data_IF_999919774401
#
_entry.id   IF_999919774401
#
_cell.length_a   1.000
_cell.length_b   1.000
_cell.length_c   1.000
_cell.angle_alpha   90.00
_cell.angle_beta   90.00
_cell.angle_gamma   90.00
#
_symmetry.space_group_name_H-M   'P 1'
#
loop_
_entity.id
_entity.type
_entity.pdbx_description
1 polymer ?
#
# COMPACT_ATOMS: atom_id res chain seq x y z
N UNK A 1 -5.24 11.62 -18.07
CA UNK A 1 -3.95 10.44 -17.61
C UNK A 1 -4.04 9.58 -17.41
N UNK A 2 -2.96 8.97 -17.20
CA UNK A 2 -1.91 7.44 -17.29
C UNK A 2 -1.98 7.47 -16.09
N UNK A 3 -2.54 6.70 -15.13
CA UNK A 3 -2.20 6.44 -13.84
C UNK A 3 -2.02 4.89 -13.44
N UNK A 4 -0.63 4.71 -12.75
CA UNK A 4 -0.61 3.51 -11.91
C UNK A 4 -1.32 3.74 -10.66
N UNK A 5 -1.87 2.91 -10.62
CA UNK A 5 -2.42 2.45 -9.17
C UNK A 5 -1.65 1.26 -8.61
N UNK A 6 -1.42 1.30 -7.03
CA UNK A 6 -1.02 0.37 -6.70
C UNK A 6 -1.48 -0.05 -5.42
N UNK A 7 -1.98 -1.25 -4.83
CA UNK A 7 -2.75 -1.76 -3.50
C UNK A 7 -2.59 -2.70 -2.96
N UNK A 8 -2.61 -2.96 -1.72
CA UNK A 8 -1.96 -3.62 -0.79
C UNK A 8 -2.91 -5.53 -0.89
N UNK A 9 -4.40 -5.31 -1.44
CA UNK A 9 -5.31 -6.24 -1.39
C UNK A 9 -5.72 -5.82 -2.58
N UNK A 10 -5.94 -7.06 -3.95
CA UNK A 10 -6.69 -7.13 -4.86
C UNK A 10 -7.96 -6.56 -5.07
N UNK A 11 -8.50 -5.05 -5.22
CA UNK A 11 -9.21 -4.18 -5.30
C UNK A 11 -10.73 -5.34 -5.46
N UNK A 12 -10.73 -5.71 -5.90
CA UNK A 12 -12.08 -6.53 -6.63
C UNK A 12 -12.11 -8.09 -6.17
N UNK A 13 -13.18 -8.97 -5.39
CA UNK A 13 -14.43 -7.81 -5.43
C UNK A 13 -14.73 -7.71 -4.45
N UNK A 14 -14.91 -5.79 -4.22
CA UNK A 14 -15.60 -4.98 -3.37
C UNK A 14 -16.41 -5.74 -2.25
N UNK A 15 -15.47 -6.87 -0.98
CA UNK A 15 -16.28 -7.36 -0.41
C UNK A 15 -16.12 -6.71 1.20
N UNK A 16 -15.22 -6.42 1.18
CA UNK A 16 -14.19 -6.29 2.58
C UNK A 16 -13.31 -4.54 2.53
N UNK A 17 -13.34 -3.78 3.62
CA UNK A 17 -12.76 -2.34 3.71
C UNK A 17 -11.58 -1.94 2.83
N UNK A 18 -10.54 -3.02 3.13
CA UNK A 18 -9.52 -3.05 2.20
C UNK A 18 -9.40 -3.16 0.81
N UNK A 19 -10.73 -3.68 0.16
CA UNK A 19 -10.91 -3.80 -0.89
C UNK A 19 -11.86 -2.38 -1.43
N UNK A 20 -12.73 -2.01 -0.78
CA UNK A 20 -13.78 -1.78 -1.14
C UNK A 20 -13.53 0.28 -1.56
N UNK A 21 -12.61 0.93 -0.78
CA UNK A 21 -11.50 2.23 -0.78
C UNK A 21 -11.25 2.36 -2.55
N UNK A 22 -10.23 1.51 -2.59
CA UNK A 22 -9.42 1.25 -3.44
C UNK A 22 -10.17 0.89 -4.77
N UNK A 23 -11.51 0.11 -4.44
CA UNK A 23 -12.31 -0.27 -5.90
C UNK A 23 -12.78 1.21 -6.08
N UNK A 24 -13.30 1.45 -5.48
CA UNK A 24 -14.41 3.12 -5.59
C UNK A 24 -13.56 3.96 -6.17
N UNK A 25 -12.21 4.48 -5.51
CA UNK A 25 -11.09 5.25 -6.11
C UNK A 25 -10.98 5.06 -7.91
N UNK A 26 -10.31 3.79 -8.39
CA UNK A 26 -10.20 2.98 -9.57
C UNK A 26 -11.40 3.46 -9.79
N UNK A 27 -12.51 2.82 -9.83
CA UNK A 27 -13.86 2.95 -11.06
C UNK A 27 -14.06 4.68 -10.61
N UNK A 28 -14.21 5.65 -10.04
CA UNK A 28 -14.00 6.94 -10.23
C UNK A 28 -13.07 7.87 -11.07
N UNK A 29 -11.91 7.41 -10.74
CA UNK A 29 -10.62 7.59 -11.55
C UNK A 29 -11.01 7.14 -13.18
N UNK A 30 -11.24 6.13 -13.57
CA UNK A 30 -11.79 5.44 -15.01
C UNK A 30 -13.36 6.19 -15.61
N UNK A 31 -13.86 6.14 -14.58
CA UNK A 31 -14.91 6.87 -14.96
C UNK A 31 -14.92 8.75 -15.20
N UNK A 32 -13.70 9.37 -14.55
CA UNK A 32 -13.58 10.24 -14.90
C UNK A 32 -12.31 10.66 -16.33
N UNK A 33 -12.43 9.75 -17.09
CA UNK A 33 -11.32 9.59 -18.33
C UNK A 33 -9.86 9.31 -18.38
N UNK A 34 -9.83 9.18 -17.43
CA UNK A 34 -8.03 8.49 -16.91
C UNK A 34 -8.01 7.12 -17.71
N UNK A 35 -6.78 6.92 -17.80
CA UNK A 35 -6.42 5.34 -18.15
C UNK A 35 -5.29 4.40 -16.26
N UNK A 36 -6.26 3.81 -16.06
CA UNK A 36 -5.39 3.19 -14.94
C UNK A 36 -5.30 2.08 -14.61
N UNK A 37 -3.94 1.76 -14.60
CA UNK A 37 -3.48 0.52 -14.68
C UNK A 37 -3.49 -0.13 -12.74
N UNK A 38 -3.89 -1.24 -12.63
CA UNK A 38 -3.95 -1.39 -11.25
C UNK A 38 -2.82 -3.05 -10.87
N UNK A 39 -2.04 -2.23 -9.90
CA UNK A 39 -1.10 -3.61 -9.55
C UNK A 39 -0.88 -4.23 -7.98
N UNK A 40 -1.32 -5.25 -7.94
CA UNK A 40 -1.32 -5.51 -6.54
C UNK A 40 -1.26 -6.73 -6.48
N UNK A 41 -1.10 -7.58 -4.97
CA UNK A 41 -1.35 -9.00 -4.42
C UNK A 41 -2.69 -9.89 -4.92
N UNK A 42 -2.08 -10.72 -5.09
CA UNK A 42 -3.06 -11.79 -5.27
C UNK A 42 -2.57 -12.78 -4.57
N UNK A 43 -3.43 -13.51 -2.96
CA UNK A 43 -2.60 -14.43 -2.30
C UNK A 43 -3.36 -16.04 -2.33
N UNK A 44 -4.53 -16.25 -3.53
CA UNK A 44 -4.65 -17.52 -3.67
C UNK A 44 -5.04 -17.81 -4.88
N UNK A 45 -5.32 -18.21 -6.05
CA UNK A 45 -5.58 -18.90 -7.40
C UNK A 45 -7.13 -18.50 -7.45
N UNK A 46 -8.07 -18.99 -6.02
CA UNK A 46 -9.47 -18.67 -6.25
C UNK A 46 -9.34 -16.73 -5.92
N UNK A 47 -8.77 -15.78 -5.20
CA UNK A 47 -8.51 -15.12 -5.37
C UNK A 47 -8.13 -13.91 -6.75
N UNK A 48 -7.16 -14.89 -7.13
CA UNK A 48 -6.54 -14.24 -8.69
C UNK A 48 -8.00 -14.24 -9.99
N UNK A 49 -8.48 -15.25 -9.95
CA UNK A 49 -9.56 -15.70 -10.37
C UNK A 49 -10.89 -15.01 -10.64
N UNK A 50 -11.60 -14.90 -8.98
CA UNK A 50 -12.38 -13.64 -8.90
C UNK A 50 -11.91 -12.43 -9.22
N UNK A 51 -10.62 -11.42 -8.98
CA UNK A 51 -9.85 -10.54 -9.35
C UNK A 51 -10.08 -10.11 -10.48
N UNK A 52 -9.59 -10.81 -11.69
CA UNK A 52 -9.93 -10.62 -13.04
C UNK A 52 -11.62 -9.69 -13.30
N UNK A 53 -12.30 -9.79 -12.26
CA UNK A 53 -13.44 -9.00 -12.51
C UNK A 53 -13.16 -7.30 -12.37
N UNK A 54 -12.36 -6.73 -12.47
CA UNK A 54 -11.83 -5.50 -12.44
C UNK A 54 -11.56 -4.98 -13.16
N UNK A 55 -11.34 -5.79 -14.57
CA UNK A 55 -10.87 -5.53 -15.79
C UNK A 55 -11.85 -4.27 -16.86
N UNK A 56 -13.34 -4.67 -16.11
CA UNK A 56 -14.73 -3.66 -16.41
C UNK A 56 -14.53 -1.91 -15.83
N UNK A 57 -13.21 -2.26 -14.94
CA UNK A 57 -13.27 -0.82 -14.19
C UNK A 57 -11.91 -0.17 -14.62
N UNK A 58 -11.15 -0.92 -15.33
CA UNK A 58 -9.55 -0.26 -15.44
C UNK A 58 -8.94 -0.39 -16.83
N UNK A 59 -7.55 -0.01 -17.49
CA UNK A 59 -7.08 -0.07 -18.57
C UNK A 59 -6.12 -1.51 -18.24
N UNK A 60 -5.72 -1.76 -17.16
CA UNK A 60 -5.43 -3.02 -17.27
C UNK A 60 -4.74 -3.59 -15.91
N UNK A 61 -4.84 -4.89 -15.68
CA UNK A 61 -4.03 -5.01 -14.44
C UNK A 61 -3.08 -6.17 -14.13
N UNK A 62 -2.28 -5.77 -13.21
CA UNK A 62 -1.28 -6.88 -13.00
C UNK A 62 -1.74 -7.63 -11.38
N UNK A 63 -1.27 -8.84 -11.29
CA UNK A 63 -1.15 -9.36 -10.04
C UNK A 63 0.28 -10.16 -9.18
N UNK A 64 0.65 -9.35 -8.42
CA UNK A 64 2.05 -10.27 -7.80
C UNK A 64 1.14 -11.18 -7.06
N UNK A 65 1.48 -12.95 -7.19
CA UNK A 65 1.49 -14.07 -6.39
C UNK A 65 2.32 -14.32 -5.62
N UNK A 66 1.62 -14.37 -4.09
CA UNK A 66 1.64 -14.41 -3.01
C UNK A 66 1.59 -15.93 -2.31
N UNK A 67 2.35 -16.56 -1.61
CA UNK A 67 2.14 -17.71 -0.99
C UNK A 67 2.42 -16.94 0.46
N UNK A 68 1.03 -17.50 1.66
CA UNK A 68 1.16 -17.21 3.38
C UNK A 68 2.04 -17.58 3.75
N UNK A 69 2.67 -18.89 3.55
CA UNK A 69 4.20 -19.43 4.02
C UNK A 69 5.10 -18.60 3.66
N UNK A 70 5.16 -17.43 2.58
CA UNK A 70 6.53 -17.13 2.40
C UNK A 70 6.39 -15.88 2.93
N UNK A 71 5.82 -15.31 3.25
CA UNK A 71 5.21 -14.06 3.32
C UNK A 71 5.18 -13.62 4.62
N UNK A 72 4.67 -15.10 5.34
CA UNK A 72 5.18 -14.91 6.77
C UNK A 72 6.60 -15.84 7.35
N UNK A 73 6.95 -16.10 6.64
CA UNK A 73 8.59 -16.14 6.72
C UNK A 73 9.15 -14.85 6.50
N UNK A 74 9.16 -14.10 5.16
CA UNK A 74 9.66 -12.79 5.27
C UNK A 74 9.31 -11.60 6.13
N UNK A 75 8.02 -11.67 7.02
CA UNK A 75 7.55 -10.74 7.92
C UNK A 75 9.00 -11.09 9.33
N UNK A 76 8.97 -12.52 9.85
CA UNK A 76 9.84 -13.17 10.73
C UNK A 76 11.08 -12.34 10.55
N UNK A 77 11.71 -12.77 9.28
CA UNK A 77 13.41 -12.59 8.84
C UNK A 77 12.97 -10.75 8.96
N UNK A 78 12.05 -9.84 8.91
CA UNK A 78 12.21 -8.46 9.05
C UNK A 78 12.60 -8.06 10.47
N UNK A 79 12.22 -9.28 11.59
CA UNK A 79 11.93 -8.43 12.99
C UNK A 79 13.15 -8.08 13.51
N UNK A 80 14.68 -8.72 13.35
CA UNK A 80 15.72 -8.06 13.65
C UNK A 80 16.07 -6.56 12.84
N UNK A 81 15.25 -6.66 11.29
CA UNK A 81 15.99 -4.98 11.07
C UNK A 81 14.81 -3.82 11.15
N UNK A 82 15.28 -2.76 10.68
CA UNK A 82 14.72 -1.52 10.58
C UNK A 82 13.41 -1.34 9.78
N UNK A 83 13.04 -2.46 8.88
CA UNK A 83 12.16 -2.42 7.89
C UNK A 83 11.37 -3.33 8.37
N UNK A 84 9.74 -2.08 8.52
CA UNK A 84 8.42 -2.80 9.32
C UNK A 84 8.35 -4.15 8.63
N UNK A 85 7.96 -4.97 9.64
CA UNK A 85 7.63 -6.93 9.03
C UNK A 85 6.49 -6.76 8.31
N UNK A 86 5.15 -5.82 8.52
CA UNK A 86 4.43 -5.77 7.60
C UNK A 86 4.63 -5.51 6.17
N UNK A 87 5.93 -4.54 6.12
CA UNK A 87 6.20 -4.48 4.42
C UNK A 87 7.13 -5.51 4.17
N UNK A 88 7.42 -6.81 4.71
CA UNK A 88 7.86 -7.78 4.14
C UNK A 88 6.94 -8.59 3.81
N UNK A 89 6.12 -8.54 4.49
CA UNK A 89 4.37 -8.95 4.46
C UNK A 89 3.80 -8.70 3.10
N UNK A 90 3.92 -7.43 2.55
CA UNK A 90 3.44 -7.02 1.53
C UNK A 90 4.07 -7.10 0.06
N UNK A 91 5.53 -8.14 0.47
CA UNK A 91 6.22 -7.92 -0.66
C UNK A 91 6.31 -8.88 -1.47
N UNK A 92 6.20 -8.77 -2.98
CA UNK A 92 6.99 -9.43 -3.95
C UNK A 92 7.38 -9.50 -4.80
N UNK A 93 8.46 -10.21 -5.17
CA UNK A 93 9.27 -10.08 -5.79
C UNK A 93 8.79 -9.69 -7.99
N UNK A 94 7.61 -10.54 -7.78
CA UNK A 94 6.86 -10.89 -9.13
C UNK A 94 6.10 -9.65 -9.30
N UNK A 95 5.82 -8.97 -8.42
CA UNK A 95 5.20 -7.93 -8.56
C UNK A 95 6.03 -6.71 -8.62
N UNK A 96 7.19 -6.15 -7.68
CA UNK A 96 8.31 -5.52 -7.93
C UNK A 96 8.56 -5.55 -9.36
N UNK A 97 9.24 -6.58 -9.90
CA UNK A 97 9.72 -6.75 -11.62
C UNK A 97 8.28 -6.21 -12.01
N UNK A 98 7.18 -6.52 -11.98
CA UNK A 98 6.22 -5.77 -13.03
C UNK A 98 5.77 -4.11 -13.23
N UNK A 99 6.28 -4.23 -11.86
CA UNK A 99 5.73 -2.70 -11.76
C UNK A 99 7.17 -2.15 -12.48
N UNK A 100 8.27 -2.23 -12.17
CA UNK A 100 9.65 -1.70 -12.69
C UNK A 100 9.91 -1.47 -14.24
N UNK A 101 9.02 -2.83 -14.57
CA UNK A 101 8.87 -2.74 -16.22
C UNK A 101 8.02 -2.21 -17.00
N UNK A 102 6.77 -1.40 -15.90
CA UNK A 102 5.73 -0.93 -16.53
C UNK A 102 6.13 0.15 -16.35
N UNK A 103 6.88 0.94 -15.47
CA UNK A 103 7.80 2.05 -15.27
C UNK A 103 8.81 2.37 -16.07
N UNK A 104 9.64 1.43 -16.91
CA UNK A 104 10.36 1.39 -17.75
C UNK A 104 9.76 1.67 -19.05
N UNK A 105 8.48 0.85 -19.20
CA UNK A 105 8.37 1.08 -20.86
C UNK A 105 7.11 1.70 -21.04
N UNK A 106 6.01 2.46 -19.77
CA UNK A 106 5.26 3.34 -20.39
C UNK A 106 5.90 5.04 -19.75
N UNK A 107 4.80 5.92 -20.15
CA UNK A 107 4.88 7.43 -19.21
C UNK A 107 4.05 7.06 -18.35
N UNK A 108 4.18 7.16 -17.21
CA UNK A 108 3.10 7.78 -16.47
C UNK A 108 2.66 9.56 -15.87
N UNK A 109 1.80 9.78 -16.05
CA UNK A 109 0.98 11.19 -15.33
C UNK A 109 1.24 11.42 -13.64
N UNK A 110 0.52 10.43 -13.08
CA UNK A 110 0.64 9.77 -11.76
C UNK A 110 0.65 8.37 -11.43
N UNK A 111 1.49 8.53 -10.47
CA UNK A 111 1.21 7.13 -8.88
C UNK A 111 0.60 7.28 -8.28
N UNK A 112 -0.44 6.66 -7.71
CA UNK A 112 -1.26 6.27 -6.81
C UNK A 112 -0.95 5.06 -6.14
N UNK A 113 -0.84 4.95 -4.66
CA UNK A 113 -0.57 3.96 -4.03
C UNK A 113 -1.62 4.27 -2.31
N UNK A 114 -2.79 2.86 -2.45
CA UNK A 114 -3.15 3.02 -1.02
C UNK A 114 -2.41 1.71 -0.57
N UNK A 115 -2.04 2.23 0.80
CA UNK A 115 -1.99 1.09 1.89
C UNK A 115 -0.16 1.92 1.57
N UNK A 116 0.51 2.39 3.02
CA UNK A 116 1.96 2.11 3.14
C UNK A 116 3.04 1.22 2.82
N UNK A 117 2.35 0.32 3.12
CA UNK A 117 2.96 -1.24 2.86
C UNK A 117 3.45 -1.41 1.28
N UNK A 118 2.53 -0.90 0.60
CA UNK A 118 3.11 -1.43 -0.82
C UNK A 118 3.56 0.20 -1.53
N UNK A 119 3.75 1.01 -1.28
CA UNK A 119 4.87 2.00 -1.56
C UNK A 119 6.12 2.05 -1.84
N UNK A 120 6.73 1.33 -1.23
CA UNK A 120 7.85 0.36 -1.10
C UNK A 120 8.93 -0.04 -2.50
N UNK A 121 7.49 -0.40 -3.51
CA UNK A 121 7.78 -0.46 -4.59
C UNK A 121 7.67 0.86 -5.95
N UNK A 122 7.59 1.65 -5.88
CA UNK A 122 7.14 3.13 -6.47
C UNK A 122 7.93 4.24 -5.31
N UNK A 123 8.44 4.28 -4.67
CA UNK A 123 9.18 5.06 -3.97
C UNK A 123 10.70 5.84 -4.11
N UNK A 124 11.44 4.82 -5.16
CA UNK A 124 12.56 5.38 -5.75
C UNK A 124 11.84 6.26 -6.72
N UNK A 125 10.49 6.42 -7.64
CA UNK A 125 10.63 7.21 -8.72
C UNK A 125 10.79 8.60 -8.22
N UNK A 126 11.22 9.47 -8.86
CA UNK A 126 10.88 10.81 -8.70
C UNK A 126 10.35 11.87 -9.58
N UNK A 127 10.40 11.62 -10.88
CA UNK A 127 9.97 12.48 -11.97
C UNK A 127 8.67 11.90 -12.26
N UNK A 128 7.55 11.29 -11.51
CA UNK A 128 6.35 11.11 -12.03
C UNK A 128 5.98 11.63 -10.68
N UNK A 129 4.80 12.37 -10.29
CA UNK A 129 4.34 12.97 -9.44
C UNK A 129 3.04 11.64 -8.32
N UNK A 130 3.59 11.47 -7.25
CA UNK A 130 3.04 10.50 -6.88
C UNK A 130 2.23 11.01 -5.56
N UNK A 131 1.02 10.23 -5.20
CA UNK A 131 -0.12 10.09 -3.82
C UNK A 131 0.19 8.97 -3.04
N UNK A 132 -0.06 9.38 -1.96
CA UNK A 132 0.20 8.04 -1.06
C UNK A 132 -1.07 8.56 -0.45
N UNK A 133 -2.04 7.59 -0.83
CA UNK A 133 -3.33 7.40 0.55
C UNK A 133 -3.18 6.48 1.57
N UNK A 134 -2.49 6.55 2.85
CA UNK A 134 -2.18 5.53 3.47
C UNK A 134 -3.30 4.92 4.17
N UNK A 135 -4.60 5.16 3.56
CA UNK A 135 -6.03 4.69 4.00
C UNK A 135 -6.33 4.81 5.38
N UNK A 136 -5.28 3.88 6.24
CA UNK A 136 -5.21 3.65 7.73
C UNK A 136 -3.85 4.05 8.30
N UNK A 137 -3.65 4.52 9.57
CA UNK A 137 -2.24 5.06 9.87
C UNK A 137 -1.76 3.31 10.78
N UNK A 138 -1.14 2.74 10.18
CA UNK A 138 -0.97 0.93 10.66
C UNK A 138 -0.43 0.90 11.29
N UNK A 139 1.12 2.30 11.20
CA UNK A 139 1.71 2.67 12.67
C UNK A 139 0.56 2.80 14.33
N UNK A 140 0.27 3.69 13.90
CA UNK A 140 -0.96 4.13 14.96
C UNK A 140 -1.67 2.48 15.72
N UNK A 141 -2.61 1.67 14.64
CA UNK A 141 -2.71 0.70 15.13
C UNK A 141 -2.07 -0.33 15.61
N UNK A 142 -0.82 -0.56 15.59
CA UNK A 142 0.41 -1.29 15.94
C UNK A 142 0.19 -0.50 17.59
N UNK A 143 0.64 0.54 17.72
CA UNK A 143 0.93 0.98 19.23
C UNK A 143 -0.11 0.76 19.98
N UNK A 144 -1.57 1.21 19.31
CA UNK A 144 -2.59 1.09 20.14
C UNK A 144 -2.98 -0.55 20.44
N UNK A 145 -2.66 -1.71 19.73
CA UNK A 145 -3.01 -3.00 20.16
C UNK A 145 -1.51 -3.27 21.17
N UNK A 146 -0.47 -2.60 21.65
CA UNK A 146 0.16 -2.82 22.75
C UNK A 146 -0.04 -2.41 23.49
N UNK A 147 -0.83 -1.23 23.72
CA UNK A 147 -1.51 -1.33 25.12
C UNK A 147 -2.55 -2.29 25.26
N UNK A 148 -3.34 -3.03 24.58
CA UNK A 148 -4.38 -3.99 24.92
C UNK A 148 -3.51 -5.52 25.22
N UNK A 149 -2.89 -5.78 24.64
CA UNK A 149 -1.80 -7.04 24.63
C UNK A 149 -1.35 -7.39 26.02
N UNK A 150 -0.92 -8.40 26.46
CA UNK A 150 0.25 -9.04 27.66
C UNK A 150 1.27 -8.70 27.14
N UNK A 151 2.54 -8.74 28.30
CA UNK A 151 3.80 -9.55 27.52
C UNK A 151 3.85 -10.95 26.87
N UNK A 152 4.37 -11.43 26.59
CA UNK A 152 5.36 -10.53 25.82
C UNK A 152 5.02 -10.32 24.59
N UNK A 153 3.54 -10.14 23.99
CA UNK A 153 2.61 -9.92 22.90
C UNK A 153 2.89 -8.34 22.27
N UNK A 154 3.31 -7.64 23.22
CA UNK A 154 2.63 -6.05 23.67
C UNK A 154 4.37 -5.21 23.19
N UNK A 155 5.57 -6.52 23.07
CA UNK A 155 6.69 -5.65 22.93
C UNK A 155 6.98 -5.92 21.44
N UNK A 156 6.31 -6.91 20.98
CA UNK A 156 5.91 -7.17 19.39
C UNK A 156 5.38 -6.11 18.72
N UNK A 157 4.30 -5.69 19.17
CA UNK A 157 3.06 -4.61 18.59
C UNK A 157 4.18 -3.10 19.10
N UNK A 158 4.83 -3.07 20.01
CA UNK A 158 5.46 -1.64 20.12
C UNK A 158 6.80 -1.38 18.89
N UNK A 159 7.72 -3.03 19.45
CA UNK A 159 8.28 -2.74 18.11
C UNK A 159 8.14 -2.82 16.59
N UNK A 160 6.94 -3.67 15.98
CA UNK A 160 6.31 -3.44 14.56
C UNK A 160 5.55 -1.65 14.70
N UNK A 161 4.99 -1.23 15.24
CA UNK A 161 4.54 0.35 15.79
C UNK A 161 5.72 0.93 16.00
N UNK A 162 6.66 1.34 16.32
CA UNK A 162 7.47 2.10 16.60
C UNK A 162 8.49 2.30 14.88
N UNK A 163 8.71 0.61 13.78
CA UNK A 163 8.95 0.28 12.96
C UNK A 163 8.44 1.42 12.00
N UNK A 164 7.36 1.06 11.82
CA UNK A 164 5.53 1.32 10.89
C UNK A 164 6.06 2.79 11.23
N UNK A 165 6.17 3.65 12.11
CA UNK A 165 6.27 4.82 12.25
C UNK A 165 7.30 5.45 11.53
N UNK A 166 8.35 5.22 11.84
CA UNK A 166 9.87 5.35 11.25
C UNK A 166 9.38 5.63 9.58
N UNK A 167 8.90 4.16 8.87
CA UNK A 167 8.25 3.99 7.63
C UNK A 167 7.94 5.17 6.67
N UNK A 168 6.54 5.21 7.74
CA UNK A 168 5.62 5.89 7.11
C UNK A 168 6.14 7.57 7.03
N UNK A 169 6.98 7.80 8.20
CA UNK A 169 7.59 9.79 7.68
C UNK A 169 8.28 9.08 6.95
N UNK A 170 9.11 8.39 7.31
CA UNK A 170 10.39 8.63 5.82
C UNK A 170 9.57 8.37 3.95
N UNK A 171 8.15 7.77 3.89
CA UNK A 171 7.30 7.58 3.11
C UNK A 171 6.81 8.96 2.62
N UNK A 172 6.26 9.51 3.66
CA UNK A 172 5.44 10.52 3.51
C UNK A 172 6.40 11.83 2.67
N UNK A 173 7.61 11.81 3.28
CA UNK A 173 8.62 12.69 2.76
C UNK A 173 8.47 12.70 1.02
N UNK A 174 8.33 10.95 0.79
CA UNK A 174 8.82 10.73 -0.42
C UNK A 174 7.66 10.85 -1.87
N UNK A 175 6.59 11.09 -1.33
CA UNK A 175 5.51 11.41 -2.07
C UNK A 175 4.75 13.15 -2.02
N UNK A 176 4.20 13.57 -2.88
CA UNK A 176 4.15 14.74 -3.65
C UNK A 176 2.54 15.57 -2.49
N UNK A 177 2.10 14.29 -2.39
CA UNK A 177 0.72 14.14 -1.47
C UNK A 177 -0.28 13.40 -0.70
N UNK A 178 -0.49 13.50 0.51
CA UNK A 178 -0.22 12.01 1.51
C UNK A 178 -1.61 12.04 2.00
N UNK A 179 -2.62 11.27 1.60
CA UNK A 179 -3.98 11.08 2.65
C UNK A 179 -4.56 10.59 4.01
N UNK A 180 -5.50 10.49 4.26
CA UNK A 180 -5.74 9.98 5.60
C UNK A 180 -7.26 9.52 5.07
N UNK A 181 -8.02 8.35 5.74
CA UNK A 181 -9.47 8.10 5.72
C UNK A 181 -9.86 9.22 6.74
N UNK A 182 -9.46 9.10 7.80
CA UNK A 182 -10.51 9.69 9.00
C UNK A 182 -9.80 11.08 9.25
N UNK A 183 -10.41 11.85 10.29
CA UNK A 183 -9.23 13.11 10.47
C UNK A 183 -8.46 12.61 11.64
N UNK A 184 -8.49 11.85 12.39
CA UNK A 184 -7.50 11.13 13.73
C UNK A 184 -6.54 10.86 12.53
N UNK A 185 -6.86 10.12 11.76
CA UNK A 185 -5.26 9.44 10.88
C UNK A 185 -4.80 10.53 10.29
N UNK A 186 -5.64 11.41 9.89
CA UNK A 186 -4.98 12.64 8.94
C UNK A 186 -4.24 13.52 10.28
N UNK A 187 -4.68 13.99 11.11
CA UNK A 187 -3.86 14.48 12.32
C UNK A 187 -2.82 14.25 12.75
N UNK A 188 -2.70 12.56 12.45
CA UNK A 188 -1.47 11.74 13.10
C UNK A 188 -0.77 12.08 11.93
N UNK A 189 -0.86 12.27 10.56
CA UNK A 189 -0.44 12.17 9.46
C UNK A 189 0.53 13.71 9.26
N UNK A 190 -0.36 14.42 9.87
CA UNK A 190 -0.09 16.16 9.82
C UNK A 190 0.53 15.92 10.99
N UNK A 191 0.75 15.70 11.99
CA UNK A 191 1.72 15.26 13.08
C UNK A 191 2.97 14.71 12.96
N UNK A 192 3.14 14.35 12.03
CA UNK A 192 4.87 14.04 11.26
C UNK A 192 5.57 14.27 11.38
N UNK A 193 4.90 16.36 10.69
CA UNK A 193 6.09 17.31 10.32
C UNK A 193 6.91 16.64 9.11
N UNK A 194 6.38 16.56 8.15
CA UNK A 194 7.22 15.44 6.68
C UNK A 194 6.94 17.05 5.75
N UNK A 195 6.49 17.73 5.76
CA UNK A 195 6.71 18.64 4.88
C UNK A 195 5.48 18.39 3.90
N UNK A 196 5.14 17.04 3.42
CA UNK A 196 4.51 17.29 2.56
C UNK A 196 2.94 16.98 2.38
N UNK A 197 2.44 17.92 1.37
CA UNK A 197 0.85 18.01 1.49
C UNK A 197 0.30 17.13 2.17
N UNK A 198 -0.88 17.53 2.82
CA UNK A 198 -1.71 15.81 3.47
C UNK A 198 -3.31 16.72 3.62
N UNK A 199 -3.83 16.10 2.98
CA UNK A 199 -5.56 16.01 2.42
C UNK A 199 -6.49 14.70 3.56
#
# INVERSE_FOLDING_TARGET
MNILYLCHRFPFPPKRGGKIRPFNMIRHLQQSGHQVTVCSLARSEAEAQEGQGIAAHCQDFHMGHVKEPVQFARMVLRLPLTTPSSMGYFYSPELAAKVNELLATQRWDLIFVHCSSVAQYVAHVRDVPKILDFGDMDSQKWLEYAHYKPFPLSLGYTLEGTKMLAAEKHLARQFDLCTATTRAEWETLDGYGTGAVTD
#
